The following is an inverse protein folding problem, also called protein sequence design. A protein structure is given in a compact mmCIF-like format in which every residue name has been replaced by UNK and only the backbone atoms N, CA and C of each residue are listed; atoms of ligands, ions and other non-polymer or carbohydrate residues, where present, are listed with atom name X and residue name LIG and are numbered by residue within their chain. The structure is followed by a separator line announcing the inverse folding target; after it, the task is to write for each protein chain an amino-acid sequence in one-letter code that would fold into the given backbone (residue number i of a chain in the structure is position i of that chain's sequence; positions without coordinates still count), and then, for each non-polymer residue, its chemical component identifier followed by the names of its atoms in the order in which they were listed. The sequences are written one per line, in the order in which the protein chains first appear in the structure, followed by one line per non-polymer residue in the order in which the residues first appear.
data_IF_888885337273
#
_entry.id   IF_888885337273
#
_cell.length_a   1.000
_cell.length_b   1.000
_cell.length_c   1.000
_cell.angle_alpha   90.00
_cell.angle_beta   90.00
_cell.angle_gamma   90.00
#
_symmetry.space_group_name_H-M   'P 1'
#
loop_
_entity.id
_entity.type
_entity.pdbx_description
1 polymer ?
#
# COMPACT_ATOMS: atom_id res chain seq x y z
N UNK A 1 19.30 -11.45 -31.27
CA UNK A 1 17.38 -11.34 -31.13
C UNK A 1 17.22 -12.98 -30.94
N UNK A 2 16.58 -12.90 -29.73
CA UNK A 2 15.44 -13.89 -29.80
C UNK A 2 14.07 -13.97 -29.83
N UNK A 3 13.82 -14.47 -31.77
CA UNK A 3 12.80 -14.84 -31.70
C UNK A 3 11.66 -15.26 -31.05
N UNK A 4 10.77 -14.46 -30.44
CA UNK A 4 9.66 -15.53 -29.78
C UNK A 4 8.88 -15.89 -31.10
N UNK A 5 9.20 -17.05 -30.94
CA UNK A 5 7.87 -18.08 -31.72
C UNK A 5 6.43 -17.65 -31.43
N UNK A 6 5.90 -16.47 -31.94
CA UNK A 6 4.62 -16.43 -32.21
C UNK A 6 3.86 -17.91 -32.97
N UNK A 7 3.85 -19.18 -32.04
CA UNK A 7 2.21 -19.55 -32.08
C UNK A 7 1.28 -18.94 -32.16
N UNK A 8 0.33 -18.33 -32.93
CA UNK A 8 -1.31 -18.59 -32.83
C UNK A 8 -1.85 -19.57 -32.09
N UNK A 9 -1.33 -19.71 -30.83
CA UNK A 9 -1.95 -20.30 -29.62
C UNK A 9 -3.63 -19.42 -29.44
N UNK A 10 -4.28 -19.82 -29.94
CA UNK A 10 -5.56 -18.46 -29.03
C UNK A 10 -5.76 -19.22 -27.69
N UNK A 11 -5.88 -18.11 -26.93
CA UNK A 11 -6.28 -18.02 -25.72
C UNK A 11 -6.95 -18.39 -25.13
N UNK A 12 -7.53 -19.25 -25.07
CA UNK A 12 -8.94 -19.92 -24.42
C UNK A 12 -9.11 -19.21 -23.06
N UNK A 13 -10.14 -18.49 -22.91
CA UNK A 13 -10.38 -17.97 -21.64
C UNK A 13 -11.33 -19.11 -20.70
N UNK A 14 -10.53 -19.79 -20.10
CA UNK A 14 -10.91 -20.93 -19.54
C UNK A 14 -11.83 -20.71 -17.99
N UNK A 15 -11.82 -19.09 -17.92
CA UNK A 15 -13.32 -18.60 -17.04
C UNK A 15 -13.82 -17.32 -17.42
N UNK A 16 -15.05 -17.51 -17.79
CA UNK A 16 -16.04 -16.40 -18.47
C UNK A 16 -16.18 -15.71 -16.79
N UNK A 17 -16.00 -14.96 -16.63
CA UNK A 17 -15.97 -13.81 -15.80
C UNK A 17 -16.85 -12.56 -16.03
N UNK A 18 -18.28 -12.88 -15.99
CA UNK A 18 -18.83 -11.92 -16.10
C UNK A 18 -19.14 -11.30 -15.23
N UNK A 19 -18.52 -10.22 -14.93
CA UNK A 19 -18.58 -8.74 -13.69
C UNK A 19 -19.82 -7.72 -14.48
N UNK A 20 -20.26 -8.11 -12.97
CA UNK A 20 -21.26 -7.26 -13.38
C UNK A 20 -21.18 -5.66 -12.60
N UNK A 21 -20.68 -4.98 -13.87
CA UNK A 21 -20.04 -3.86 -13.79
C UNK A 21 -20.94 -2.67 -12.88
N UNK A 22 -22.25 -2.86 -12.87
CA UNK A 22 -23.15 -1.70 -12.39
C UNK A 22 -22.89 -2.03 -11.11
N UNK A 23 -22.64 -3.33 -10.52
CA UNK A 23 -22.26 -3.79 -8.80
C UNK A 23 -21.49 -2.97 -8.48
N UNK A 24 -20.33 -3.31 -9.18
CA UNK A 24 -18.92 -2.93 -8.92
C UNK A 24 -19.06 -1.41 -9.25
N UNK A 25 -19.19 -0.79 -10.32
CA UNK A 25 -19.35 0.73 -10.09
C UNK A 25 -20.35 1.27 -8.51
N UNK A 26 -21.45 0.63 -8.63
CA UNK A 26 -21.90 1.00 -7.11
C UNK A 26 -21.10 1.09 -6.00
N UNK A 27 -20.17 -0.03 -5.69
CA UNK A 27 -19.02 -0.20 -5.12
C UNK A 27 -18.29 0.90 -4.82
N UNK A 28 -17.99 1.19 -6.32
CA UNK A 28 -16.72 2.16 -6.38
C UNK A 28 -17.59 3.72 -6.11
N UNK A 29 -18.35 4.18 -6.06
CA UNK A 29 -19.06 5.37 -5.91
C UNK A 29 -19.17 5.31 -4.32
N UNK A 30 -18.31 6.72 -4.06
CA UNK A 30 -17.62 6.82 -2.69
C UNK A 30 -16.87 6.69 -1.88
N UNK A 31 -15.76 6.04 -3.39
CA UNK A 31 -14.35 5.54 -3.23
C UNK A 31 -13.49 6.74 -1.92
N UNK A 32 -13.35 7.72 -3.05
CA UNK A 32 -12.62 9.06 -2.05
C UNK A 32 -13.42 9.66 -0.73
N UNK A 33 -14.61 9.76 -0.58
CA UNK A 33 -15.29 9.63 0.57
C UNK A 33 -15.05 9.17 1.44
N UNK A 34 -14.85 7.61 1.07
CA UNK A 34 -14.39 6.47 1.93
C UNK A 34 -13.28 6.67 2.92
N UNK A 35 -12.70 7.24 1.61
CA UNK A 35 -11.03 7.50 2.63
C UNK A 35 -10.69 8.57 3.17
N UNK A 36 -12.07 9.85 2.97
CA UNK A 36 -12.06 11.17 3.62
C UNK A 36 -11.96 11.09 5.29
N UNK A 37 -13.12 9.77 4.98
CA UNK A 37 -14.07 9.63 6.35
C UNK A 37 -13.28 9.20 7.87
N UNK A 38 -11.46 8.15 6.99
CA UNK A 38 -10.71 7.52 7.16
C UNK A 38 -10.49 8.32 8.60
N UNK A 39 -10.39 9.87 8.80
CA UNK A 39 -9.57 10.66 8.97
C UNK A 39 -9.87 10.82 10.93
N UNK A 40 -10.79 10.49 11.20
CA UNK A 40 -11.03 9.55 12.40
C UNK A 40 -9.99 8.86 13.17
N UNK A 41 -10.48 7.99 12.28
CA UNK A 41 -9.48 6.44 12.32
C UNK A 41 -7.61 6.81 12.94
N UNK A 42 -7.40 7.87 12.25
CA UNK A 42 -5.70 8.50 12.32
C UNK A 42 -5.99 9.55 13.40
N UNK A 43 -6.72 9.53 14.55
CA UNK A 43 -6.63 10.95 15.25
C UNK A 43 -5.93 10.46 16.22
N UNK A 44 -4.95 9.24 16.65
CA UNK A 44 -4.57 8.75 17.79
C UNK A 44 -2.89 9.39 17.55
N UNK A 45 -2.53 9.90 16.14
CA UNK A 45 -1.62 9.86 15.62
C UNK A 45 -1.53 11.58 15.96
N UNK A 46 -2.35 12.26 15.74
CA UNK A 46 -1.88 13.68 16.35
C UNK A 46 -2.16 13.92 17.92
N UNK A 47 -1.87 12.82 19.01
CA UNK A 47 -1.39 12.65 20.23
C UNK A 47 0.05 11.96 20.28
N UNK A 48 1.20 12.85 20.57
CA UNK A 48 1.23 13.98 21.79
C UNK A 48 1.09 15.75 21.02
N UNK A 49 0.80 16.50 21.40
CA UNK A 49 0.07 17.83 21.15
C UNK A 49 1.09 18.60 20.70
N UNK A 50 1.99 18.11 20.01
CA UNK A 50 3.19 19.32 19.45
C UNK A 50 2.12 20.10 18.42
N UNK A 51 2.43 21.22 18.55
CA UNK A 51 1.89 22.67 17.94
C UNK A 51 2.56 21.99 16.25
N UNK A 52 1.41 21.58 15.46
CA UNK A 52 1.70 21.26 14.09
C UNK A 52 1.18 22.19 13.23
N UNK A 53 1.34 23.22 12.30
CA UNK A 53 0.31 23.77 11.57
C UNK A 53 -1.01 22.52 10.72
N UNK A 54 -0.26 21.29 10.38
CA UNK A 54 -1.20 20.09 9.84
C UNK A 54 -1.44 19.25 10.18
N UNK A 55 -2.52 18.60 11.14
CA UNK A 55 -2.71 17.60 11.58
C UNK A 55 -2.49 15.68 10.94
N UNK A 56 -1.42 15.52 11.22
CA UNK A 56 -0.68 13.72 11.07
C UNK A 56 -2.14 12.75 10.70
N UNK A 57 -3.29 13.24 11.25
CA UNK A 57 -4.37 12.74 10.30
C UNK A 57 -4.69 12.95 8.76
N UNK A 58 -5.05 14.18 8.81
CA UNK A 58 -5.54 14.59 7.83
C UNK A 58 -3.98 14.85 6.38
N UNK A 59 -2.80 15.13 6.61
CA UNK A 59 -1.93 14.68 6.08
C UNK A 59 -1.76 13.14 5.62
N UNK A 60 -2.23 12.21 6.61
CA UNK A 60 -2.28 10.69 6.09
C UNK A 60 -3.44 10.02 5.06
N UNK A 61 -4.56 10.86 5.13
CA UNK A 61 -5.53 11.17 4.21
C UNK A 61 -4.71 11.30 3.26
N UNK A 62 -4.19 12.59 2.65
CA UNK A 62 -3.31 12.61 1.55
C UNK A 62 -2.43 11.86 0.98
N UNK A 63 -1.70 10.84 1.86
CA UNK A 63 -0.96 10.24 1.88
C UNK A 63 -2.10 8.55 1.31
N UNK A 64 -2.88 8.57 1.58
CA UNK A 64 -3.75 7.16 1.22
C UNK A 64 -4.18 7.64 -0.63
N UNK A 65 -4.48 9.21 -0.46
CA UNK A 65 -5.03 9.37 -1.94
C UNK A 65 -3.73 9.77 -2.90
N UNK A 66 -2.78 9.84 -2.57
CA UNK A 66 -1.55 9.67 -3.46
C UNK A 66 -1.10 8.25 -3.92
N UNK A 67 -1.66 7.08 -2.95
CA UNK A 67 -1.90 5.69 -3.12
C UNK A 67 -2.79 5.63 -4.44
N UNK A 68 -3.89 5.63 -3.90
CA UNK A 68 -5.42 5.44 -4.72
C UNK A 68 -5.24 5.72 -6.02
N UNK A 69 -4.69 7.16 -5.76
CA UNK A 69 -4.41 7.87 -7.18
C UNK A 69 -3.24 7.50 -8.12
N UNK A 70 -2.03 6.66 -7.32
CA UNK A 70 -0.50 6.19 -7.86
C UNK A 70 -0.26 8.12 -8.65
N UNK A 71 -0.59 8.28 -7.70
CA UNK A 71 0.50 9.97 -8.46
C UNK A 71 1.49 10.32 -7.60
N UNK A 72 2.44 11.15 -7.88
CA UNK A 72 3.72 11.31 -7.09
C UNK A 72 3.41 12.95 -6.39
N UNK A 73 4.32 12.68 -5.21
CA UNK A 73 4.02 13.41 -4.07
C UNK A 73 4.08 14.81 -4.44
N UNK A 74 4.47 15.12 -5.90
CA UNK A 74 4.04 17.04 -5.84
C UNK A 74 2.96 16.79 -6.69
N UNK A 75 2.49 16.03 -7.29
CA UNK A 75 1.45 16.24 -7.83
C UNK A 75 0.12 15.69 -6.82
N UNK A 76 0.37 15.20 -5.94
CA UNK A 76 -0.93 15.11 -5.00
C UNK A 76 -0.80 16.68 -4.05
N UNK A 77 0.19 17.18 -3.22
CA UNK A 77 0.37 18.56 -3.36
C UNK A 77 -0.19 19.42 -4.42
N UNK A 78 -0.06 19.49 -5.67
CA UNK A 78 -0.53 20.05 -6.67
C UNK A 78 -2.40 20.26 -6.52
N UNK A 79 -2.97 18.86 -6.84
CA UNK A 79 -4.76 18.45 -7.13
C UNK A 79 -5.27 18.92 -5.19
N UNK A 80 -4.21 18.55 -4.22
CA UNK A 80 -4.49 19.09 -3.12
C UNK A 80 -4.79 20.60 -2.93
N UNK A 81 -4.41 21.67 -3.57
CA UNK A 81 -4.33 22.39 -3.95
C UNK A 81 -5.37 22.96 -4.93
N UNK A 82 -5.33 22.93 -5.94
CA UNK A 82 -5.88 23.20 -7.14
C UNK A 82 -7.45 22.63 -7.16
N UNK A 83 -7.76 21.58 -6.47
CA UNK A 83 -9.28 21.30 -6.10
C UNK A 83 -10.01 21.55 -5.20
N UNK A 84 -8.84 22.01 -4.13
CA UNK A 84 -9.31 22.42 -2.41
C UNK A 84 -9.54 21.52 -1.75
N UNK A 85 -9.07 20.28 -2.01
CA UNK A 85 -9.13 19.07 -0.71
C UNK A 85 -8.93 19.40 0.46
N UNK A 86 -8.00 20.66 0.59
CA UNK A 86 -7.50 20.76 1.60
C UNK A 86 -8.84 21.56 3.01
N UNK A 87 -9.37 21.86 1.95
CA UNK A 87 -10.24 22.54 2.67
C UNK A 87 -11.59 21.63 2.87
N UNK A 88 -11.45 20.37 1.92
CA UNK A 88 -12.96 19.25 2.78
C UNK A 88 -12.09 18.57 3.39
N UNK A 89 -10.71 18.82 4.12
CA UNK A 89 -10.08 18.07 5.28
C UNK A 89 -10.07 18.91 6.35
N UNK A 90 -10.87 20.58 6.66
CA UNK A 90 -10.54 21.46 7.54
C UNK A 90 -9.25 22.02 7.40
N UNK A 91 -8.72 22.19 6.41
CA UNK A 91 -7.15 22.97 7.12
C UNK A 91 -7.35 24.29 6.64
N UNK A 92 -6.63 24.95 6.97
CA UNK A 92 -6.42 26.44 6.34
C UNK A 92 -6.03 26.80 5.02
N UNK A 93 -4.76 25.76 4.61
CA UNK A 93 -3.95 25.93 3.45
C UNK A 93 -3.77 24.48 3.16
N UNK A 94 -3.13 24.17 2.29
CA UNK A 94 -2.91 23.14 1.24
C UNK A 94 -1.28 23.02 1.93
N UNK A 95 -1.04 21.80 2.54
CA UNK A 95 0.58 21.55 2.70
C UNK A 95 1.35 21.09 1.34
N UNK A 96 2.89 21.39 1.26
CA UNK A 96 3.32 21.47 0.65
C UNK A 96 3.89 19.51 -0.32
N UNK A 97 4.45 18.99 -0.65
CA UNK A 97 4.95 18.14 -1.10
C UNK A 97 5.77 17.47 -0.26
N UNK A 98 6.98 18.28 0.74
CA UNK A 98 7.80 17.48 1.68
C UNK A 98 7.04 17.34 2.68
N UNK A 99 5.92 18.04 2.92
CA UNK A 99 5.03 18.00 4.33
C UNK A 99 4.57 16.52 4.26
N UNK A 100 3.86 16.29 3.52
CA UNK A 100 3.02 14.70 2.61
C UNK A 100 4.43 14.00 2.95
N UNK A 101 5.13 14.08 2.19
CA UNK A 101 5.40 12.93 2.53
C UNK A 101 6.52 12.89 3.78
N UNK A 102 7.01 13.50 4.42
CA UNK A 102 7.74 13.52 6.01
C UNK A 102 6.23 12.91 6.60
N UNK A 103 5.36 12.61 6.47
CA UNK A 103 4.11 11.77 7.45
C UNK A 103 4.32 10.69 7.65
N UNK A 104 4.92 9.43 6.37
CA UNK A 104 5.28 8.41 6.12
C UNK A 104 6.15 8.08 7.41
N UNK A 105 7.27 8.93 7.63
CA UNK A 105 7.61 8.85 9.46
C UNK A 105 7.17 8.49 10.32
N UNK A 106 5.92 8.50 10.27
CA UNK A 106 4.95 8.12 11.20
C UNK A 106 4.16 7.08 11.22
N UNK A 107 4.12 6.39 9.95
CA UNK A 107 3.37 5.45 9.87
C UNK A 107 4.13 3.88 9.86
N UNK A 108 4.32 3.85 10.85
CA UNK A 108 5.05 2.07 11.20
C UNK A 108 4.39 0.86 10.90
N UNK A 109 4.72 -0.40 10.44
CA UNK A 109 4.45 -1.37 10.18
C UNK A 109 2.96 -1.39 11.32
N UNK A 110 3.84 -1.21 12.99
CA UNK A 110 2.76 -1.82 13.71
C UNK A 110 1.63 -1.32 13.74
N UNK A 111 1.67 0.23 13.85
CA UNK A 111 0.12 1.19 13.27
C UNK A 111 -0.80 0.70 12.51
N UNK A 112 -0.14 0.52 11.30
CA UNK A 112 -0.83 0.31 10.25
C UNK A 112 -1.29 -0.83 10.47
N UNK A 113 -0.95 -1.88 10.58
CA UNK A 113 -1.14 -3.39 11.18
C UNK A 113 -2.64 -3.22 12.66
N UNK A 114 -2.11 -2.17 13.41
CA UNK A 114 -3.53 -1.84 14.02
C UNK A 114 -4.51 -1.24 13.38
N UNK A 115 -4.20 -0.35 12.67
CA UNK A 115 -5.33 0.11 11.68
C UNK A 115 -6.03 -0.84 11.07
N UNK A 116 -5.46 -1.68 10.16
CA UNK A 116 -6.02 -2.89 9.51
C UNK A 116 -6.88 -3.62 10.06
N UNK A 117 -6.38 -4.06 11.61
CA UNK A 117 -7.26 -5.04 12.51
C UNK A 117 -8.75 -4.43 12.35
N UNK A 118 -8.58 -3.22 12.52
CA UNK A 118 -10.30 -2.74 12.95
C UNK A 118 -11.13 -2.90 11.53
N UNK A 119 -10.57 -3.06 10.19
CA UNK A 119 -11.41 -3.44 9.37
C UNK A 119 -11.45 -4.62 9.01
N UNK A 120 -10.99 -5.87 9.95
CA UNK A 120 -10.84 -7.28 9.58
C UNK A 120 -12.53 -7.68 10.46
N UNK A 121 -12.81 -8.79 9.99
CA UNK A 121 -14.19 -9.55 10.09
C UNK A 121 -13.29 -10.52 11.43
N UNK A 122 -14.07 -10.70 12.76
CA UNK A 122 -13.69 -11.80 13.63
C UNK A 122 -13.43 -12.99 13.63
N UNK A 123 -13.79 -13.74 11.87
CA UNK A 123 -13.53 -14.53 11.37
C UNK A 123 -13.34 -14.83 10.13
N UNK A 124 -11.66 -15.78 10.20
CA UNK A 124 -11.58 -15.98 8.95
C UNK A 124 -12.06 -17.32 8.51
N UNK A 125 -12.79 -17.56 6.97
CA UNK A 125 -13.59 -18.68 6.78
C UNK A 125 -12.50 -19.52 5.91
N UNK A 126 -11.64 -18.56 4.99
CA UNK A 126 -10.85 -19.12 4.20
C UNK A 126 -9.80 -18.14 3.97
N UNK A 127 -8.55 -18.54 4.27
CA UNK A 127 -7.39 -17.92 3.92
C UNK A 127 -6.33 -18.63 2.80
N UNK A 128 -5.95 -17.46 2.25
CA UNK A 128 -4.67 -17.73 1.15
C UNK A 128 -3.85 -16.78 1.36
N UNK A 129 -3.07 -17.64 1.44
CA UNK A 129 -1.46 -17.15 1.67
C UNK A 129 -0.06 -17.02 0.59
N UNK A 130 0.21 -15.81 0.24
CA UNK A 130 1.12 -15.90 -1.18
C UNK A 130 2.11 -14.93 -0.72
N UNK A 131 3.37 -14.95 -1.64
CA UNK A 131 4.53 -13.68 -1.68
C UNK A 131 4.92 -13.66 -2.99
N UNK A 132 5.55 -12.40 -3.37
CA UNK A 132 5.50 -11.38 -4.33
C UNK A 132 6.94 -10.77 -3.69
N UNK A 133 7.69 -10.33 -4.99
CA UNK A 133 9.10 -10.06 -5.12
C UNK A 133 9.46 -8.56 -5.51
N UNK A 134 9.34 -7.80 -4.03
CA UNK A 134 9.81 -6.28 -4.61
C UNK A 134 11.22 -5.95 -4.69
N UNK A 135 11.24 -5.06 -6.32
CA UNK A 135 12.46 -4.54 -6.30
C UNK A 135 12.96 -3.32 -5.59
N UNK A 136 13.88 -3.05 -4.87
CA UNK A 136 14.15 -1.94 -4.47
C UNK A 136 15.08 -1.02 -5.29
N UNK A 137 14.99 0.37 -4.96
CA UNK A 137 15.98 1.48 -5.42
C UNK A 137 17.22 1.13 -5.51
N UNK A 138 18.18 0.49 -4.00
CA UNK A 138 18.87 -0.03 -3.72
C UNK A 138 19.49 -0.57 -4.66
N UNK A 139 19.96 -0.10 -5.87
CA UNK A 139 21.37 -1.12 -6.41
C UNK A 139 22.30 -1.18 -4.76
N UNK A 140 22.93 -1.98 -5.06
CA UNK A 140 24.47 -2.33 -4.33
C UNK A 140 25.40 -1.01 -4.26
N UNK A 141 24.72 0.38 -5.15
CA UNK A 141 25.11 0.96 -5.92
C UNK A 141 27.06 1.63 -4.65
N UNK A 142 26.54 1.41 -3.81
CA UNK A 142 27.87 2.26 -2.84
C UNK A 142 28.61 0.85 -2.73
N UNK A 143 28.03 -0.21 -2.93
CA UNK A 143 29.18 -1.39 -3.10
C UNK A 143 30.26 -1.77 -4.89
N UNK A 144 29.38 -1.03 -5.45
CA UNK A 144 30.03 -0.86 -6.65
C UNK A 144 30.84 -0.21 -7.06
N UNK A 145 30.75 1.28 -6.30
CA UNK A 145 31.31 2.65 -6.29
C UNK A 145 32.83 2.47 -5.38
N UNK A 146 32.51 1.78 -4.36
CA UNK A 146 34.23 1.42 -3.10
C UNK A 146 34.06 0.47 -3.71
N UNK A 147 33.89 -0.99 -4.20
CA UNK A 147 34.99 -1.89 -4.32
C UNK A 147 35.08 -2.44 -5.66
N UNK A 148 34.51 -1.63 -6.49
CA UNK A 148 34.65 -2.39 -8.19
C UNK A 148 33.77 -3.62 -8.55
N UNK A 149 33.08 -3.61 -7.70
CA UNK A 149 32.31 -5.57 -7.90
C UNK A 149 30.54 -5.23 -8.76
N UNK A 150 30.90 -5.42 -9.83
CA UNK A 150 29.26 -5.20 -10.92
C UNK A 150 28.53 -6.30 -10.14
N UNK A 151 27.40 -5.99 -9.35
CA UNK A 151 26.26 -6.47 -8.67
C UNK A 151 25.24 -6.73 -9.38
N UNK A 152 25.19 -7.94 -10.59
CA UNK A 152 24.29 -8.26 -11.56
C UNK A 152 22.41 -7.58 -11.21
N UNK A 153 22.10 -8.13 -10.23
CA UNK A 153 20.70 -8.13 -9.73
C UNK A 153 20.64 -6.56 -8.68
N UNK A 154 19.16 -6.39 -8.87
CA UNK A 154 18.97 -5.24 -8.25
C UNK A 154 18.63 -6.46 -6.64
N UNK A 155 18.40 -5.23 -5.72
CA UNK A 155 18.18 -5.96 -4.42
C UNK A 155 16.81 -6.41 -4.90
N UNK A 156 16.49 -7.11 -3.65
CA UNK A 156 14.89 -7.31 -3.50
C UNK A 156 13.79 -7.33 -2.14
N UNK A 157 13.05 -7.31 -1.70
CA UNK A 157 12.50 -7.49 -0.64
C UNK A 157 11.29 -8.58 -0.77
N UNK A 158 10.79 -9.74 -0.25
CA UNK A 158 10.06 -10.33 -0.70
C UNK A 158 8.41 -10.00 0.63
N UNK A 159 7.60 -9.94 -0.14
CA UNK A 159 6.70 -9.61 0.60
C UNK A 159 5.39 -10.97 0.84
N UNK A 160 5.09 -11.25 1.76
CA UNK A 160 4.37 -12.26 2.22
C UNK A 160 2.88 -11.75 2.97
N UNK A 161 2.41 -12.25 1.79
CA UNK A 161 0.71 -11.87 2.37
C UNK A 161 -0.30 -12.61 2.23
N UNK A 162 -1.35 -12.50 3.44
CA UNK A 162 -1.87 -13.16 4.09
C UNK A 162 -3.36 -12.47 3.93
N UNK A 163 -4.34 -13.08 3.23
CA UNK A 163 -5.78 -13.05 2.67
C UNK A 163 -6.85 -13.50 3.27
N UNK A 164 -7.82 -12.97 3.48
CA UNK A 164 -9.28 -13.79 3.32
C UNK A 164 -9.67 -13.71 2.19
N UNK A 165 -10.16 -15.29 1.52
CA UNK A 165 -10.37 -15.23 -0.21
C UNK A 165 -11.75 -14.86 -0.14
N UNK A 166 -12.53 -14.84 1.05
CA UNK A 166 -14.29 -14.44 0.49
C UNK A 166 -14.00 -13.24 1.04
N UNK A 167 -13.61 -12.29 2.15
CA UNK A 167 -13.75 -10.69 2.13
C UNK A 167 -12.70 -10.04 1.14
N UNK A 168 -11.47 -10.86 0.79
CA UNK A 168 -10.87 -10.56 -0.60
C UNK A 168 -9.96 -9.09 0.50
N UNK A 169 -9.96 -9.07 2.09
CA UNK A 169 -9.31 -8.37 2.57
C UNK A 169 -7.62 -8.90 3.16
N UNK A 170 -6.90 -7.84 3.48
CA UNK A 170 -5.63 -8.07 3.56
C UNK A 170 -5.40 -8.04 5.08
N UNK A 171 -5.25 -9.49 5.30
CA UNK A 171 -5.31 -9.87 7.20
C UNK A 171 -4.26 -9.46 7.62
N UNK A 172 -2.73 -9.90 7.00
CA UNK A 172 -1.50 -9.89 7.80
C UNK A 172 -0.68 -9.89 6.40
N UNK A 173 0.84 -8.57 6.58
CA UNK A 173 1.36 -8.58 5.62
C UNK A 173 2.55 -8.44 6.59
N UNK A 174 4.09 -9.14 5.44
CA UNK A 174 5.30 -9.06 6.35
C UNK A 174 6.42 -8.92 5.03
N UNK A 175 7.03 -8.35 5.68
CA UNK A 175 8.16 -7.76 4.43
C UNK A 175 9.64 -8.83 4.77
N UNK A 176 10.48 -8.97 4.51
CA UNK A 176 11.20 -9.84 4.60
C UNK A 176 12.11 -9.74 3.06
N UNK A 177 13.53 -10.31 3.78
CA UNK A 177 14.87 -10.44 2.80
C UNK A 177 14.48 -11.10 1.61
N UNK A 178 15.32 -11.06 0.11
CA UNK A 178 14.52 -11.41 -0.79
C UNK A 178 14.84 -13.43 -0.91
N UNK A 179 15.90 -13.58 -0.05
CA UNK A 179 16.07 -15.04 -0.02
C UNK A 179 15.46 -15.81 1.48
N UNK A 180 14.60 -14.93 2.05
CA UNK A 180 13.91 -15.47 2.70
C UNK A 180 13.13 -16.24 2.25
N UNK A 181 12.35 -17.85 3.09
CA UNK A 181 11.77 -18.98 2.46
C UNK A 181 10.01 -18.78 3.43
N UNK A 182 9.70 -19.35 2.49
CA UNK A 182 8.19 -19.29 2.62
C UNK A 182 7.74 -19.51 3.62
N UNK A 183 8.16 -21.33 3.86
CA UNK A 183 7.30 -22.07 4.36
C UNK A 183 7.77 -21.37 6.45
N UNK A 184 8.90 -20.94 6.52
CA UNK A 184 9.08 -20.08 7.77
C UNK A 184 8.26 -19.38 7.87
N UNK A 185 7.95 -18.18 6.94
CA UNK A 185 6.90 -16.91 7.67
C UNK A 185 5.57 -17.38 7.34
N UNK A 186 4.79 -18.40 6.92
CA UNK A 186 3.91 -19.00 7.05
C UNK A 186 3.18 -18.89 8.65
N UNK A 187 4.37 -19.81 9.25
CA UNK A 187 4.35 -20.08 10.54
C UNK A 187 4.39 -18.53 11.64
N UNK A 188 5.05 -17.92 11.23
CA UNK A 188 5.21 -16.67 11.69
C UNK A 188 3.67 -15.67 12.20
N UNK A 189 3.57 -15.87 10.15
CA UNK A 189 2.08 -14.83 10.24
C UNK A 189 0.94 -15.42 10.67
N UNK A 190 0.83 -17.17 11.08
CA UNK A 190 -0.40 -17.59 11.94
C UNK A 190 -0.21 -17.12 13.41
N UNK A 191 0.71 -17.34 13.72
CA UNK A 191 1.23 -16.96 15.25
C UNK A 191 0.59 -15.49 15.81
N UNK A 192 0.93 -14.70 14.55
CA UNK A 192 0.62 -13.40 14.88
C UNK A 192 -1.00 -12.92 14.59
N UNK A 193 -1.48 -13.87 13.46
CA UNK A 193 -3.15 -13.67 13.36
C UNK A 193 -3.86 -14.83 14.45
N UNK A 194 -3.40 -15.40 15.27
CA UNK A 194 -3.69 -16.03 16.32
C UNK A 194 -4.14 -14.83 17.51
#
# INVERSE_FOLDING_TARGET
MQRTSQKKEMWERHKEVSINWKDYDKSRLSECKRILNLSNVFHELDKPAQRREFKLSHLTILLLFKILFSVSYRSIASATNDLRIYQALGMKRAPCYKTIQNTMTYLDEWFLSQINRLFLQDRIMLGGIDSSGMKTRQKGAWIQIRFHKYQKRKDFKKIHIFVDLTSKKIIHCLVTKGTSSDHKQLKKILKECD
#
